data_IF_583199445857
#
_entry.id   IF_583199445857
#
_cell.length_a   1.000
_cell.length_b   1.000
_cell.length_c   1.000
_cell.angle_alpha   90.00
_cell.angle_beta   90.00
_cell.angle_gamma   90.00
#
_symmetry.space_group_name_H-M   'P 1'
#
loop_
_entity.id
_entity.type
_entity.pdbx_description
1 polymer ?
#
# COMPACT_ATOMS: atom_id res chain seq x y z
N UNK A 1 -0.33 11.29 5.38
CA UNK A 1 -1.06 10.55 4.27
C UNK A 1 -0.66 9.37 3.69
N UNK A 2 -1.51 8.38 3.89
CA UNK A 2 -1.27 6.63 3.29
C UNK A 2 -2.36 6.47 2.81
N UNK A 3 -1.52 5.50 1.86
CA UNK A 3 -2.11 4.71 0.13
C UNK A 3 -2.11 3.44 0.05
N UNK A 4 -2.93 2.59 0.71
CA UNK A 4 -2.89 1.23 0.97
C UNK A 4 -3.40 0.06 -0.37
N UNK A 5 -2.54 -0.51 -1.06
CA UNK A 5 -2.77 -0.80 -2.42
C UNK A 5 -3.44 -2.40 -1.96
N UNK A 6 -4.22 -2.82 -2.28
CA UNK A 6 -4.27 -4.01 -2.42
C UNK A 6 -4.79 -4.86 -0.96
N UNK A 7 -5.66 -3.38 -0.09
CA UNK A 7 -5.89 -2.80 1.37
C UNK A 7 -6.92 -4.44 2.02
N UNK A 8 -7.10 -5.16 1.23
CA UNK A 8 -8.04 -6.24 1.99
C UNK A 8 -9.02 -5.71 3.35
N UNK A 9 -8.59 -6.60 4.01
CA UNK A 9 -9.69 -6.30 5.62
C UNK A 9 -9.11 -4.80 5.94
N UNK A 10 -8.14 -4.06 5.18
CA UNK A 10 -8.03 -2.43 5.95
C UNK A 10 -6.96 -2.40 6.96
N UNK A 11 -6.36 -3.42 7.26
CA UNK A 11 -5.54 -3.85 8.67
C UNK A 11 -4.47 -2.76 8.28
N UNK A 12 -4.18 -2.52 7.50
CA UNK A 12 -2.30 -1.56 7.71
C UNK A 12 -2.94 0.08 7.85
N UNK A 13 -4.18 -0.13 6.66
CA UNK A 13 -4.47 1.15 6.77
C UNK A 13 -4.69 2.29 7.97
N UNK A 14 -5.85 1.28 8.67
CA UNK A 14 -6.38 1.17 10.01
C UNK A 14 -5.26 1.77 10.97
N UNK A 15 -4.78 0.38 10.96
CA UNK A 15 -3.22 0.47 12.03
C UNK A 15 -2.77 2.43 11.90
N UNK A 16 -2.13 2.22 10.40
CA UNK A 16 -1.62 3.70 10.17
C UNK A 16 -2.59 5.06 10.95
N UNK A 17 -3.53 4.67 10.84
CA UNK A 17 -4.83 6.19 11.02
C UNK A 17 -4.52 5.80 12.81
N UNK A 18 -4.72 5.21 13.18
CA UNK A 18 -4.59 4.41 14.67
C UNK A 18 -3.21 5.09 15.37
N UNK A 19 -1.78 5.21 15.00
CA UNK A 19 -0.43 5.58 15.04
C UNK A 19 -0.48 6.74 14.85
N UNK A 20 -1.28 7.65 13.66
CA UNK A 20 -1.37 9.24 13.99
C UNK A 20 -1.74 9.72 12.69
N UNK A 21 -1.72 9.00 11.66
CA UNK A 21 -2.07 9.56 10.19
C UNK A 21 -3.20 10.30 10.14
N UNK A 22 -3.02 11.48 9.50
CA UNK A 22 -3.97 12.44 9.25
C UNK A 22 -5.29 11.71 8.21
N UNK A 23 -4.67 11.21 7.72
CA UNK A 23 -5.81 10.74 6.31
C UNK A 23 -4.92 9.32 5.66
N UNK A 24 -6.51 8.51 5.29
CA UNK A 24 -5.38 7.49 4.66
C UNK A 24 -6.70 6.82 3.70
N UNK A 25 -6.32 6.67 2.51
CA UNK A 25 -6.61 6.32 1.14
C UNK A 25 -6.35 4.83 0.98
N UNK A 26 -7.67 3.73 0.77
CA UNK A 26 -6.94 2.42 0.65
C UNK A 26 -8.14 2.16 -0.52
N UNK A 27 -7.61 1.19 -1.52
CA UNK A 27 -8.14 0.73 -2.70
C UNK A 27 -7.63 -0.59 -2.61
N UNK A 28 -8.87 -2.08 -3.01
CA UNK A 28 -8.68 -3.06 -3.56
C UNK A 28 -9.38 -3.42 -4.70
N UNK A 29 -8.98 -4.83 -5.92
CA UNK A 29 -10.03 -4.87 -7.07
C UNK A 29 -11.38 -5.74 -6.42
N UNK A 30 -10.75 -6.31 -5.11
CA UNK A 30 -12.21 -7.34 -5.14
C UNK A 30 -13.21 -5.91 -4.16
N UNK A 31 -14.75 -5.63 -4.49
CA UNK A 31 -15.50 -4.73 -4.05
C UNK A 31 -16.00 -5.04 -2.51
N UNK A 32 -15.84 -6.91 -2.24
CA UNK A 32 -16.53 -6.66 -0.96
C UNK A 32 -15.66 -6.72 0.07
N UNK A 33 -14.05 -5.88 0.24
CA UNK A 33 -12.87 -5.37 0.69
C UNK A 33 -13.70 -4.22 0.98
N UNK A 34 -14.66 -3.39 0.25
CA UNK A 34 -15.06 -1.80 0.87
C UNK A 34 -15.31 -1.74 2.20
N UNK A 35 -16.68 -3.04 2.30
CA UNK A 35 -17.56 -2.93 3.54
C UNK A 35 -16.80 -3.61 4.59
N UNK A 36 -15.74 -4.37 4.41
CA UNK A 36 -15.24 -4.62 5.31
C UNK A 36 -13.66 -3.83 6.02
N UNK A 37 -13.43 -3.25 4.90
CA UNK A 37 -12.54 -2.07 5.66
C UNK A 37 -13.24 -1.21 5.73
N UNK A 38 -14.40 -0.20 5.99
CA UNK A 38 -14.91 0.38 6.72
C UNK A 38 -15.56 -0.37 8.28
N UNK A 39 -16.08 -1.59 8.09
CA UNK A 39 -16.45 -1.90 9.12
C UNK A 39 -15.18 -2.58 10.29
N UNK A 40 -14.24 -2.36 9.83
CA UNK A 40 -13.45 -2.63 10.75
C UNK A 40 -12.56 -1.19 11.36
N UNK A 41 -12.95 -0.31 10.41
CA UNK A 41 -12.34 0.85 10.90
C UNK A 41 -13.23 1.18 12.10
N UNK A 42 -14.54 0.97 11.78
CA UNK A 42 -15.67 1.23 12.92
C UNK A 42 -15.64 0.80 14.16
N UNK A 43 -15.01 -0.58 13.91
CA UNK A 43 -14.41 -1.42 15.44
C UNK A 43 -13.40 -0.79 15.98
N UNK A 44 -12.75 0.10 15.41
CA UNK A 44 -11.82 1.11 16.12
C UNK A 44 -12.05 2.58 15.99
N UNK A 45 -13.18 2.97 16.18
CA UNK A 45 -13.58 4.21 16.11
C UNK A 45 -13.12 5.15 15.35
N UNK A 46 -12.74 4.71 14.15
CA UNK A 46 -12.32 5.51 12.91
C UNK A 46 -13.77 5.55 11.84
N UNK A 47 -14.52 6.58 11.55
CA UNK A 47 -15.53 7.07 10.74
C UNK A 47 -14.36 7.28 9.07
N UNK A 48 -15.68 8.02 8.46
CA UNK A 48 -14.97 8.01 7.03
C UNK A 48 -14.42 9.36 6.87
N UNK A 49 -14.56 10.33 7.63
CA UNK A 49 -13.60 11.46 7.28
C UNK A 49 -12.59 11.71 7.12
N UNK A 50 -11.77 10.73 7.66
CA UNK A 50 -10.27 10.46 7.54
C UNK A 50 -9.86 8.96 6.95
N UNK A 51 -10.80 8.24 6.41
CA UNK A 51 -10.66 7.17 5.78
C UNK A 51 -11.43 6.86 4.79
N UNK A 52 -10.65 6.59 3.32
CA UNK A 52 -11.52 6.50 2.16
C UNK A 52 -11.23 4.97 1.66
N UNK A 53 -12.13 4.50 1.31
CA UNK A 53 -12.06 2.91 0.21
C UNK A 53 -12.81 3.18 -0.51
N UNK A 54 -12.08 2.23 -1.49
CA UNK A 54 -12.72 2.12 -2.89
C UNK A 54 -11.92 1.36 -3.49
N UNK A 55 -13.19 0.45 -4.25
CA UNK A 55 -12.80 -0.87 -5.44
C UNK A 55 -12.63 -0.05 -6.39
N UNK A 56 -11.56 -0.83 -7.05
CA UNK A 56 -10.60 -0.95 -8.01
C UNK A 56 -9.06 -0.53 -8.18
N UNK A 57 -7.98 -0.45 -8.93
CA UNK A 57 -7.00 -0.17 -9.20
C UNK A 57 -6.63 1.19 -9.36
N UNK A 58 -6.00 1.69 -8.73
CA UNK A 58 -5.79 3.41 -8.39
C UNK A 58 -4.17 3.57 -10.00
N UNK A 59 -3.87 2.20 -10.08
CA UNK A 59 -2.83 2.47 -11.30
C UNK A 59 -3.21 2.16 -12.53
N UNK A 60 -4.71 1.68 -12.90
CA UNK A 60 -5.27 1.35 -14.14
C UNK A 60 -6.54 1.84 -14.29
N UNK A 61 -6.93 2.69 -13.29
CA UNK A 61 -8.68 3.30 -13.46
C UNK A 61 -8.01 4.99 -13.32
N UNK A 62 -8.07 5.90 -14.37
CA UNK A 62 -7.75 7.06 -14.03
C UNK A 62 -9.17 7.76 -13.42
N UNK A 63 -10.35 7.70 -12.87
CA UNK A 63 -11.00 7.93 -12.49
C UNK A 63 -10.40 7.88 -10.79
N UNK A 64 -10.01 6.53 -10.56
CA UNK A 64 -10.01 6.33 -9.11
C UNK A 64 -8.86 7.37 -9.07
N UNK A 65 -7.68 6.97 -9.48
CA UNK A 65 -6.51 7.76 -9.88
C UNK A 65 -6.55 9.23 -9.41
N UNK A 66 -7.56 9.86 -9.85
CA UNK A 66 -7.86 11.46 -10.33
C UNK A 66 -8.07 11.80 -8.55
N UNK A 67 -9.57 11.26 -8.18
CA UNK A 67 -9.94 10.89 -6.92
C UNK A 67 -9.02 10.91 -5.91
N UNK A 68 -7.86 9.60 -5.77
CA UNK A 68 -7.17 9.43 -4.78
C UNK A 68 -5.72 10.28 -4.95
N UNK A 69 -5.42 10.76 -6.09
CA UNK A 69 -4.03 12.39 -6.24
C UNK A 69 -3.01 11.37 -6.01
N UNK A 70 -2.22 12.58 -5.23
CA UNK A 70 -0.73 11.91 -5.36
C UNK A 70 -0.28 12.37 -3.95
N UNK A 71 1.23 12.60 -3.92
CA UNK A 71 1.64 13.72 -2.24
C UNK A 71 1.50 12.61 -1.42
N UNK A 72 1.73 11.16 -1.41
CA UNK A 72 1.22 10.91 -0.24
C UNK A 72 2.53 10.30 0.55
N UNK A 73 2.77 10.65 1.45
CA UNK A 73 4.05 10.43 2.78
C UNK A 73 4.51 8.92 2.48
N UNK A 74 3.21 7.89 2.88
CA UNK A 74 3.66 6.62 2.32
C UNK A 74 2.69 6.04 1.61
N UNK A 75 2.94 5.06 0.47
CA UNK A 75 2.08 4.08 -0.30
C UNK A 75 2.81 2.56 0.26
N UNK A 76 1.93 1.83 0.83
CA UNK A 76 2.00 0.64 1.50
C UNK A 76 1.12 -0.59 0.31
N UNK A 77 1.63 -1.69 0.44
CA UNK A 77 1.29 -2.75 -0.21
C UNK A 77 1.42 -3.95 0.10
N UNK A 78 1.22 -4.75 0.66
CA UNK A 78 0.74 -6.12 1.61
C UNK A 78 0.34 -6.90 0.44
N UNK A 79 0.60 -7.36 -0.73
CA UNK A 79 0.54 -8.21 -2.20
C UNK A 79 1.65 -8.95 -2.24
N UNK A 80 0.95 -10.11 -3.18
CA UNK A 80 1.57 -11.61 -3.92
C UNK A 80 3.02 -10.37 -4.36
N UNK A 81 3.78 -11.21 -4.31
CA UNK A 81 5.49 -10.61 -5.11
C UNK A 81 5.44 -10.48 -6.78
N UNK A 82 4.61 -11.19 -7.54
CA UNK A 82 4.18 -10.72 -9.00
C UNK A 82 3.29 -9.32 -9.12
N UNK A 83 2.70 -8.87 -8.18
CA UNK A 83 1.88 -8.08 -8.20
C UNK A 83 2.53 -6.45 -8.15
N UNK A 84 3.70 -6.92 -7.12
CA UNK A 84 4.66 -5.84 -6.55
C UNK A 84 5.18 -5.52 -7.49
N UNK A 85 6.20 -7.00 -8.08
CA UNK A 85 6.74 -6.28 -9.37
C UNK A 85 6.62 -5.01 -10.41
N UNK A 86 5.48 -5.71 -10.35
CA UNK A 86 4.76 -4.85 -11.35
C UNK A 86 4.32 -3.28 -11.18
N UNK A 87 3.79 -3.14 -10.14
CA UNK A 87 3.83 -1.94 -9.13
C UNK A 87 4.58 -0.58 -9.13
N UNK A 88 5.95 -1.54 -9.00
CA UNK A 88 7.35 -0.73 -8.40
C UNK A 88 7.76 0.17 -9.50
N UNK A 89 7.71 0.00 -10.82
CA UNK A 89 7.51 1.14 -11.43
C UNK A 89 6.41 2.25 -11.29
N UNK A 90 5.55 1.87 -11.17
CA UNK A 90 4.31 2.72 -11.09
C UNK A 90 4.03 3.75 -9.75
N UNK A 91 4.90 3.35 -8.02
CA UNK A 91 4.20 3.45 -7.54
C UNK A 91 4.99 5.49 -7.16
N UNK A 92 6.11 5.59 -7.76
CA UNK A 92 6.78 7.02 -7.50
C UNK A 92 5.99 7.90 -7.62
N UNK A 93 4.88 8.15 -8.85
CA UNK A 93 4.05 9.50 -8.98
C UNK A 93 3.03 9.66 -7.93
N UNK A 94 3.65 8.58 -7.31
CA UNK A 94 2.12 8.68 -5.78
C UNK A 94 1.92 9.73 -5.26
N UNK A 95 3.69 9.04 -4.75
CA UNK A 95 4.42 9.86 -3.31
C UNK A 95 4.88 11.38 -3.47
N UNK A 96 4.89 12.05 -2.25
CA UNK A 96 5.70 13.35 -2.15
C UNK A 96 7.10 13.42 -2.40
N UNK A 97 7.77 14.01 -2.65
CA UNK A 97 9.17 13.86 -2.60
C UNK A 97 9.81 13.64 -1.22
N UNK A 98 10.53 12.90 -1.31
CA UNK A 98 11.19 11.54 0.28
C UNK A 98 10.30 11.06 0.52
N UNK A 99 9.02 10.27 0.37
CA UNK A 99 7.82 9.33 0.78
C UNK A 99 8.72 7.89 0.61
N UNK A 100 7.76 7.56 1.29
CA UNK A 100 8.35 5.77 1.09
C UNK A 100 7.50 4.49 0.56
N UNK A 101 7.95 3.93 -0.03
CA UNK A 101 7.21 3.27 -0.26
C UNK A 101 7.62 1.56 0.58
N UNK A 102 6.46 1.00 1.17
CA UNK A 102 6.91 -0.27 2.13
C UNK A 102 6.01 -1.56 1.15
N UNK A 103 6.51 -2.32 0.36
CA UNK A 103 5.86 -3.39 0.09
C UNK A 103 6.03 -4.91 1.40
N UNK A 104 5.50 -5.88 1.16
CA UNK A 104 5.28 -6.72 2.03
C UNK A 104 4.44 -8.29 1.49
N UNK A 105 4.71 -9.04 2.25
CA UNK A 105 3.79 -9.99 2.02
C UNK A 105 4.23 -11.25 1.23
N UNK A 106 5.87 -10.92 1.44
CA UNK A 106 6.86 -11.55 0.10
C UNK A 106 7.39 -12.64 0.44
N UNK A 107 6.92 -14.02 -0.31
CA UNK A 107 7.58 -14.99 0.23
C UNK A 107 9.47 -15.13 0.07
N UNK A 108 9.67 -15.94 0.91
CA UNK A 108 11.53 -15.79 0.94
C UNK A 108 12.08 -16.65 -0.71
N UNK A 109 11.29 -17.38 -1.28
CA UNK A 109 11.53 -18.14 -2.84
C UNK A 109 11.64 -16.65 -3.46
N UNK A 110 10.32 -15.94 -3.11
CA UNK A 110 10.94 -14.43 -4.37
C UNK A 110 11.22 -12.97 -3.70
N UNK A 111 11.88 -13.33 -2.62
CA UNK A 111 12.33 -12.03 -2.33
C UNK A 111 13.39 -11.44 -2.77
N UNK A 112 14.72 -12.46 -3.64
CA UNK A 112 15.72 -11.60 -4.54
C UNK A 112 14.82 -11.18 -6.09
N UNK A 113 14.39 -11.76 -6.21
CA UNK A 113 13.49 -11.73 -7.29
C UNK A 113 12.74 -10.04 -7.56
N UNK A 114 11.99 -9.98 -6.48
CA UNK A 114 11.24 -8.46 -5.38
C UNK A 114 12.60 -7.21 -5.55
N UNK A 115 13.33 -7.82 -5.14
CA UNK A 115 14.51 -6.84 -4.56
C UNK A 115 15.07 -6.43 -5.76
N UNK A 116 15.57 -7.35 -6.83
CA UNK A 116 16.37 -6.97 -7.97
C UNK A 116 15.19 -5.94 -8.87
N UNK A 117 13.58 -6.08 -8.93
CA UNK A 117 12.84 -5.71 -9.29
C UNK A 117 12.58 -3.85 -8.81
N UNK A 118 12.61 -4.18 -7.35
CA UNK A 118 12.68 -2.41 -7.03
C UNK A 118 13.61 -2.15 -7.33
N UNK A 119 14.69 -2.11 -7.40
CA UNK A 119 16.65 -1.55 -7.38
C UNK A 119 16.25 -1.21 -9.34
N UNK A 120 15.55 -2.49 -10.22
CA UNK A 120 15.62 -1.79 -11.53
C UNK A 120 15.11 -0.33 -11.90
N UNK A 121 13.67 -0.50 -10.97
CA UNK A 121 12.74 0.61 -10.45
C UNK A 121 13.02 1.89 -9.89
N UNK A 122 14.03 2.15 -9.73
CA UNK A 122 14.81 3.11 -8.94
C UNK A 122 14.65 3.28 -7.71
N UNK A 123 14.18 2.23 -7.18
CA UNK A 123 14.14 2.11 -5.40
C UNK A 123 15.01 2.09 -4.87
N UNK A 124 16.18 2.98 -3.58
CA UNK A 124 16.62 2.50 -3.08
C UNK A 124 15.95 1.79 -1.54
N UNK A 125 16.66 0.37 -1.48
CA UNK A 125 16.30 -0.58 -0.35
C UNK A 125 16.61 0.26 0.91
N UNK A 126 15.97 0.79 1.82
CA UNK A 126 16.38 1.56 2.77
C UNK A 126 16.69 0.54 4.13
N UNK A 127 15.78 -0.69 4.03
CA UNK A 127 15.48 -1.60 5.41
C UNK A 127 14.67 -2.80 4.78
N UNK A 128 15.30 -3.88 4.58
CA UNK A 128 14.56 -5.21 4.33
C UNK A 128 14.25 -5.85 6.05
N UNK A 129 13.26 -6.62 6.14
CA UNK A 129 12.85 -7.92 7.34
C UNK A 129 12.60 -8.95 7.02
N UNK A 130 12.61 -9.95 7.59
CA UNK A 130 12.13 -11.44 7.29
C UNK A 130 12.30 -12.20 8.72
N UNK A 131 10.37 -12.31 8.35
CA UNK A 131 9.81 -13.29 9.66
C UNK A 131 9.26 -14.49 9.56
N UNK A 132 9.79 -15.40 9.38
CA UNK A 132 9.20 -16.77 9.51
C UNK A 132 8.73 -17.14 8.37
N UNK A 133 9.82 -16.98 7.18
CA UNK A 133 9.77 -17.29 5.51
C UNK A 133 9.29 -15.34 4.89
N UNK A 134 8.61 -14.98 5.72
CA UNK A 134 8.13 -13.48 5.01
C UNK A 134 9.20 -12.19 5.05
N UNK A 135 9.08 -11.82 3.38
CA UNK A 135 9.78 -10.37 3.86
C UNK A 135 9.10 -9.39 3.66
N UNK A 136 9.66 -8.01 4.18
CA UNK A 136 9.14 -6.80 3.70
C UNK A 136 10.44 -5.91 3.24
N UNK A 137 10.32 -5.00 2.29
CA UNK A 137 11.19 -3.56 1.66
C UNK A 137 10.38 -2.46 2.30
N UNK A 138 10.91 -1.47 3.05
CA UNK A 138 11.00 -0.41 3.24
C UNK A 138 11.83 0.70 2.30
N UNK A 139 11.40 1.25 1.31
CA UNK A 139 12.02 1.45 -0.43
C UNK A 139 11.76 3.39 -0.30
N UNK A 140 12.61 4.06 -0.85
CA UNK A 140 12.75 5.48 -1.07
C UNK A 140 13.21 5.72 -2.08
#
# INVERSE_FOLDING_TARGET
MGLDLGCGSGILSIAALLLGARDAFACDIDDKCVGVAYENAALNGIGREHYTVRAGDVLSDKRLAREFGGDYDIVVANIVADVIIALAPQVRPLLKKGGLFLCSGIIDDRAVEVADALRLAGWAIMEARESEGWFSYLCQ
#
